data_IF_455698465225
#
_entry.id   IF_455698465225
#
_cell.length_a   1.000
_cell.length_b   1.000
_cell.length_c   1.000
_cell.angle_alpha   90.00
_cell.angle_beta   90.00
_cell.angle_gamma   90.00
#
_symmetry.space_group_name_H-M   'P 1'
#
loop_
_entity.id
_entity.type
_entity.pdbx_description
1 polymer ?
#
# COMPACT_ATOMS: atom_id res chain seq x y z
N UNK A 1 16.42 -7.07 -4.81
CA UNK A 1 14.91 -6.00 -5.80
C UNK A 1 15.70 -5.53 -6.38
N UNK A 2 14.90 -5.55 -7.81
CA UNK A 2 15.96 -4.61 -8.89
C UNK A 2 15.34 -3.21 -8.69
N UNK A 3 15.89 -2.24 -9.04
CA UNK A 3 15.89 -0.80 -8.66
C UNK A 3 14.91 -0.47 -8.95
N UNK A 4 13.44 -0.59 -10.22
CA UNK A 4 13.02 -0.42 -10.79
C UNK A 4 11.41 -0.79 -9.91
N UNK A 5 11.77 -1.94 -9.52
CA UNK A 5 10.68 -2.44 -8.23
C UNK A 5 10.58 -1.62 -6.85
N UNK A 6 12.03 -0.82 -6.41
CA UNK A 6 12.03 -0.16 -5.32
C UNK A 6 11.77 1.12 -5.56
N UNK A 7 11.94 1.48 -7.09
CA UNK A 7 11.33 2.55 -7.30
C UNK A 7 10.32 2.83 -6.96
N UNK A 8 8.91 1.89 -7.42
CA UNK A 8 7.40 1.78 -7.89
C UNK A 8 7.18 1.86 -6.16
N UNK A 9 8.68 0.81 -5.48
CA UNK A 9 7.65 0.95 -3.91
C UNK A 9 7.81 2.06 -3.03
N UNK A 10 9.00 2.92 -3.40
CA UNK A 10 8.88 3.79 -2.75
C UNK A 10 8.22 5.22 -3.24
N UNK A 11 7.59 5.11 -4.99
CA UNK A 11 6.32 6.31 -5.39
C UNK A 11 4.87 5.87 -4.54
N UNK A 12 4.96 4.19 -4.63
CA UNK A 12 3.89 3.80 -3.87
C UNK A 12 3.96 4.40 -2.39
N UNK A 13 4.76 4.44 -1.76
CA UNK A 13 5.07 5.10 -0.24
C UNK A 13 4.68 6.55 0.10
N UNK A 14 5.45 7.33 -1.07
CA UNK A 14 4.58 8.66 -1.26
C UNK A 14 3.37 8.91 -1.36
N UNK A 15 2.67 8.01 -2.21
CA UNK A 15 1.06 7.95 -2.78
C UNK A 15 0.60 8.23 -1.07
N UNK A 16 0.88 7.41 0.08
CA UNK A 16 0.48 6.87 1.08
C UNK A 16 0.56 7.99 1.74
N UNK A 17 1.83 8.61 2.10
CA UNK A 17 2.07 9.58 2.31
C UNK A 17 1.21 10.45 2.33
N UNK A 18 0.87 11.36 0.98
CA UNK A 18 0.15 12.11 0.72
C UNK A 18 -1.54 11.68 1.07
N UNK A 19 -1.81 10.55 1.29
CA UNK A 19 -3.28 10.05 1.50
C UNK A 19 -3.24 10.63 3.15
N UNK A 20 -2.22 9.69 3.69
CA UNK A 20 -1.94 9.84 5.38
C UNK A 20 -2.31 11.82 5.62
N UNK A 21 -1.56 12.43 5.12
CA UNK A 21 -1.96 13.79 4.84
C UNK A 21 -2.91 14.53 5.31
N UNK A 22 -3.65 14.14 3.80
CA UNK A 22 -4.88 14.68 3.51
C UNK A 22 -5.80 14.33 4.82
N UNK A 23 -6.00 13.07 4.65
CA UNK A 23 -7.15 12.35 5.68
C UNK A 23 -6.95 13.08 7.70
N UNK A 24 -5.57 12.98 7.23
CA UNK A 24 -5.09 14.10 9.11
C UNK A 24 -5.32 15.08 8.94
N UNK A 25 -5.41 15.93 8.18
CA UNK A 25 -5.12 17.80 8.02
C UNK A 25 -6.28 18.29 7.44
N UNK A 26 -6.86 17.38 6.00
CA UNK A 26 -7.67 18.30 5.24
C UNK A 26 -9.00 17.30 5.15
N UNK A 27 -9.75 15.95 5.94
CA UNK A 27 -10.61 15.30 5.32
C UNK A 27 -11.68 15.59 4.60
N UNK A 28 -12.26 16.98 4.66
CA UNK A 28 -13.42 17.59 4.05
C UNK A 28 -13.06 17.21 2.50
N UNK A 29 -11.51 17.20 2.11
CA UNK A 29 -11.35 16.94 0.92
C UNK A 29 -11.55 16.10 0.18
N UNK A 30 -11.67 14.90 0.62
CA UNK A 30 -12.03 13.47 0.57
C UNK A 30 -13.60 12.94 1.03
N UNK A 31 -13.97 13.88 2.19
CA UNK A 31 -15.34 13.54 2.35
C UNK A 31 -16.26 14.25 2.04
N UNK A 32 -16.46 15.45 1.02
CA UNK A 32 -17.07 16.19 0.25
C UNK A 32 -17.78 15.56 -1.00
N UNK A 33 -17.44 14.25 -1.04
CA UNK A 33 -17.53 13.48 -2.35
C UNK A 33 -18.63 12.07 -1.58
N UNK A 34 -19.16 12.43 -0.28
CA UNK A 34 -19.79 11.56 0.67
C UNK A 34 -21.53 12.76 0.88
N UNK A 35 -22.49 11.57 0.80
CA UNK A 35 -23.92 12.50 1.06
C UNK A 35 -23.80 12.56 2.24
N UNK A 36 -23.16 13.36 2.94
CA UNK A 36 -23.23 13.74 4.60
C UNK A 36 -23.63 14.58 5.40
N UNK A 37 -23.63 15.75 4.42
CA UNK A 37 -23.48 17.02 5.02
C UNK A 37 -22.70 17.85 5.56
N UNK A 38 -22.27 18.87 6.36
CA UNK A 38 -21.31 19.10 7.11
C UNK A 38 -20.43 18.04 7.89
N UNK A 39 -19.23 18.24 7.63
CA UNK A 39 -18.48 16.78 8.18
C UNK A 39 -18.68 17.38 9.67
N UNK A 40 -18.96 15.50 11.06
CA UNK A 40 -19.08 15.82 11.92
C UNK A 40 -17.83 15.24 12.93
N UNK A 41 -17.84 15.24 14.22
CA UNK A 41 -16.47 15.06 14.73
C UNK A 41 -16.19 13.31 14.76
N UNK A 42 -17.20 12.40 14.67
CA UNK A 42 -17.19 11.12 14.03
C UNK A 42 -16.65 10.90 13.04
N UNK A 43 -17.23 11.70 12.02
CA UNK A 43 -16.45 11.77 10.04
C UNK A 43 -15.09 11.96 11.07
N UNK A 44 -14.49 13.15 10.90
CA UNK A 44 -13.37 13.42 11.24
C UNK A 44 -12.58 12.57 11.56
N UNK A 45 -13.21 11.69 13.07
CA UNK A 45 -12.22 10.62 13.36
C UNK A 45 -12.10 9.39 12.51
N UNK A 46 -13.18 9.04 12.05
CA UNK A 46 -13.34 7.78 11.07
C UNK A 46 -12.35 8.31 10.17
N UNK A 47 -11.96 9.29 8.94
CA UNK A 47 -10.89 9.81 7.94
C UNK A 47 -9.54 9.77 9.15
N UNK A 48 -8.94 10.10 10.16
CA UNK A 48 -8.39 9.95 10.74
C UNK A 48 -7.65 8.51 10.95
N UNK A 49 -8.79 7.61 11.72
CA UNK A 49 -8.34 6.25 11.91
C UNK A 49 -8.20 5.20 10.53
N UNK A 50 -8.65 5.76 9.25
CA UNK A 50 -8.28 5.25 7.78
C UNK A 50 -6.73 5.97 7.90
N UNK A 51 -6.51 7.03 8.16
CA UNK A 51 -5.35 7.75 8.02
C UNK A 51 -4.39 6.84 8.50
N UNK A 52 -4.32 6.06 9.55
CA UNK A 52 -3.62 5.43 10.25
C UNK A 52 -3.41 3.95 9.63
N UNK A 53 -4.40 3.79 8.70
CA UNK A 53 -4.25 2.28 7.75
C UNK A 53 -3.13 2.53 6.70
N UNK A 54 -3.25 3.81 6.44
CA UNK A 54 -1.94 4.30 5.66
C UNK A 54 -1.05 4.28 6.13
N UNK A 55 -0.91 4.40 7.52
CA UNK A 55 0.58 4.79 7.86
C UNK A 55 1.07 3.52 8.40
N UNK A 56 0.07 2.02 8.72
CA UNK A 56 0.28 1.30 8.55
C UNK A 56 1.09 0.43 7.34
N UNK A 57 0.52 0.65 6.22
CA UNK A 57 0.78 0.15 5.04
C UNK A 57 1.85 0.52 4.46
N UNK A 58 2.54 1.72 4.57
CA UNK A 58 3.71 2.42 4.09
C UNK A 58 4.57 1.55 5.53
N UNK A 59 4.67 1.83 7.09
CA UNK A 59 5.69 1.26 7.95
C UNK A 59 5.78 -0.66 7.32
N UNK A 60 4.94 -1.36 7.04
CA UNK A 60 5.01 -2.08 6.33
C UNK A 60 5.79 -3.19 5.30
N UNK A 61 5.51 -1.52 4.41
CA UNK A 61 6.31 -1.90 2.98
C UNK A 61 8.01 -1.32 3.29
N UNK A 62 8.08 -0.72 3.94
CA UNK A 62 9.34 0.04 4.23
C UNK A 62 10.25 -1.59 5.45
N UNK A 63 9.57 -2.09 5.72
CA UNK A 63 10.05 -3.24 6.44
C UNK A 63 10.10 -4.33 5.02
N UNK A 64 9.08 -4.60 4.24
CA UNK A 64 9.49 -5.63 3.08
C UNK A 64 10.80 -5.30 2.09
N UNK A 65 10.70 -3.69 1.96
CA UNK A 65 12.54 -3.49 1.59
C UNK A 65 13.47 -3.91 1.68
N UNK A 66 13.36 -3.54 3.60
CA UNK A 66 14.34 -3.79 4.18
C UNK A 66 14.84 -5.54 3.93
N UNK A 67 13.69 -6.25 3.99
CA UNK A 67 13.98 -8.22 4.19
C UNK A 67 14.73 -8.37 3.31
N UNK A 68 16.44 -9.01 3.38
CA UNK A 68 17.34 -9.86 2.05
C UNK A 68 16.35 -10.55 1.29
N UNK A 69 15.32 -12.15 1.55
CA UNK A 69 15.17 -12.65 1.00
C UNK A 69 13.79 -12.22 0.00
N UNK A 70 13.74 -12.80 -1.09
CA UNK A 70 12.14 -12.49 -2.03
C UNK A 70 11.41 -13.20 -1.44
N UNK A 71 11.29 -14.45 -0.98
CA UNK A 71 10.03 -14.85 -0.62
C UNK A 71 9.36 -13.90 0.40
N UNK A 72 9.99 -13.61 1.77
CA UNK A 72 9.95 -12.68 2.58
C UNK A 72 8.67 -11.43 2.19
N UNK A 73 10.21 -10.67 1.24
CA UNK A 73 9.33 -9.51 0.56
C UNK A 73 8.52 -9.67 -0.06
N UNK A 74 7.69 -10.97 -0.78
CA UNK A 74 6.38 -11.08 -1.77
C UNK A 74 5.59 -11.80 -0.69
N UNK A 75 5.69 -12.39 0.19
CA UNK A 75 4.62 -12.29 1.17
C UNK A 75 3.80 -11.21 2.28
N UNK A 76 4.75 -10.27 2.29
CA UNK A 76 4.67 -8.89 2.73
C UNK A 76 3.69 -8.03 1.88
N UNK A 77 4.40 -8.11 0.76
CA UNK A 77 3.88 -7.27 -0.65
C UNK A 77 2.86 -7.47 -0.89
N UNK A 78 2.20 -9.00 -0.74
CA UNK A 78 1.13 -9.94 -1.15
C UNK A 78 0.05 -9.42 -0.59
N UNK A 79 0.23 -9.54 0.67
CA UNK A 79 -0.63 -9.27 2.34
C UNK A 79 -1.38 -7.58 1.80
N UNK A 80 -0.13 -6.72 1.82
CA UNK A 80 -0.43 -5.58 1.29
C UNK A 80 -1.61 -4.93 -0.18
N UNK A 81 -0.99 -5.58 -1.05
CA UNK A 81 -1.96 -5.74 -2.27
C UNK A 81 -3.08 -6.47 -1.43
N UNK A 82 -3.75 -7.17 -1.16
CA UNK A 82 -4.71 -7.87 -0.93
C UNK A 82 -5.40 -7.09 -0.12
N UNK A 83 -5.04 -6.03 1.01
CA UNK A 83 -5.83 -5.20 1.50
C UNK A 83 -5.97 -4.25 0.90
N UNK A 84 -5.70 -3.97 -0.18
CA UNK A 84 -5.84 -2.42 -1.45
C UNK A 84 -7.30 -3.19 -1.83
N UNK A 85 -7.04 -4.43 -2.55
CA UNK A 85 -8.18 -5.14 -3.06
C UNK A 85 -9.40 -5.49 -2.20
N UNK A 86 -9.53 -6.22 -1.56
CA UNK A 86 -10.45 -6.66 -0.31
C UNK A 86 -11.07 -5.56 0.30
N UNK A 87 -10.28 -4.98 1.09
CA UNK A 87 -10.71 -4.17 2.76
C UNK A 87 -10.84 -2.63 1.36
N UNK A 88 -9.98 -2.84 0.99
CA UNK A 88 -10.74 -1.08 0.04
C UNK A 88 -10.83 -0.51 -0.80
N UNK A 89 -10.85 -1.46 -2.14
CA UNK A 89 -11.76 -1.24 -3.35
C UNK A 89 -13.13 -2.13 -3.05
N UNK A 90 -13.16 -3.74 -2.70
CA UNK A 90 -13.93 -4.33 -2.64
C UNK A 90 -14.98 -4.71 -1.23
N UNK A 91 -14.97 -3.58 -0.51
CA UNK A 91 -15.77 -2.96 0.67
C UNK A 91 -16.15 -1.58 0.10
N UNK A 92 -15.73 -1.06 -0.50
CA UNK A 92 -16.51 0.29 -1.14
C UNK A 92 -17.60 -0.33 -2.07
N UNK A 93 -17.20 -1.18 -3.15
CA UNK A 93 -18.35 -1.46 -3.89
C UNK A 93 -19.10 -2.62 -3.38
N UNK A 94 -19.53 -3.55 -2.55
CA UNK A 94 -19.70 -4.92 -2.13
C UNK A 94 -20.46 -4.51 -1.26
N UNK A 95 -20.04 -3.60 -0.11
CA UNK A 95 -20.54 -3.52 1.22
C UNK A 95 -21.14 -2.06 1.44
N UNK A 96 -20.54 -1.31 1.05
CA UNK A 96 -20.51 0.10 1.22
C UNK A 96 -21.52 0.79 0.18
N UNK A 97 -20.99 0.59 -0.89
CA UNK A 97 -21.71 1.38 -2.36
C UNK A 97 -22.65 2.30 -2.13
N UNK A 98 -23.76 1.21 -2.22
CA UNK A 98 -25.24 1.58 -1.58
C UNK A 98 -25.35 2.48 -0.56
N UNK A 99 -24.63 2.31 0.71
CA UNK A 99 -25.08 2.87 1.92
C UNK A 99 -24.33 4.21 1.54
N UNK A 100 -23.19 4.28 1.43
CA UNK A 100 -22.24 5.91 2.13
C UNK A 100 -22.49 7.05 0.78
N UNK A 101 -23.88 6.85 0.11
CA UNK A 101 -24.18 7.52 -0.75
C UNK A 101 -23.59 8.65 -1.55
N UNK A 102 -22.29 7.96 -2.17
CA UNK A 102 -21.47 8.50 -3.10
C UNK A 102 -21.82 8.33 -4.64
N UNK A 103 -21.51 9.70 -5.07
CA UNK A 103 -21.71 9.31 -7.05
C UNK A 103 -20.98 7.67 -7.62
N UNK A 104 -21.64 6.97 -8.86
CA UNK A 104 -21.14 6.55 -8.86
C UNK A 104 -19.75 6.23 -9.39
N UNK A 105 -19.26 8.03 -10.17
CA UNK A 105 -18.27 7.77 -10.65
C UNK A 105 -17.25 8.08 -9.41
N UNK A 106 -17.76 8.95 -8.47
CA UNK A 106 -16.45 8.87 -7.55
C UNK A 106 -16.22 7.40 -6.90
N UNK A 107 -16.82 6.95 -6.29
CA UNK A 107 -17.13 5.34 -6.11
C UNK A 107 -16.16 4.60 -6.83
N UNK A 108 -16.47 4.31 -7.98
CA UNK A 108 -15.65 3.84 -9.35
C UNK A 108 -14.49 4.23 -9.49
N UNK A 109 -14.25 5.77 -9.32
CA UNK A 109 -12.79 5.95 -9.45
C UNK A 109 -12.11 5.74 -7.84
N UNK A 110 -12.70 6.34 -6.91
CA UNK A 110 -12.01 5.89 -5.53
C UNK A 110 -11.81 4.13 -5.95
N UNK A 111 -12.48 3.07 -6.16
CA UNK A 111 -12.13 1.80 -5.61
C UNK A 111 -11.41 1.07 -6.96
N UNK A 112 -11.44 2.03 -7.67
CA UNK A 112 -10.81 1.63 -9.40
C UNK A 112 -9.36 2.35 -8.88
N UNK A 113 -8.92 3.20 -7.96
CA UNK A 113 -7.30 3.34 -7.72
C UNK A 113 -7.09 2.73 -6.64
N UNK A 114 -8.02 1.94 -5.82
CA UNK A 114 -7.00 0.79 -4.93
C UNK A 114 -7.11 -0.16 -5.75
N UNK A 115 -8.10 -0.69 -6.42
CA UNK A 115 -7.72 -1.56 -7.15
C UNK A 115 -6.29 -1.80 -8.09
N UNK A 116 -6.28 -0.67 -8.78
CA UNK A 116 -5.05 -0.78 -9.48
C UNK A 116 -3.75 -0.53 -8.45
N UNK A 117 -3.92 0.07 -7.96
CA UNK A 117 -2.46 0.13 -6.43
C UNK A 117 -2.15 -1.09 -5.94
N UNK A 118 -3.39 -2.11 -5.86
CA UNK A 118 -3.50 -3.53 -5.29
C UNK A 118 -2.81 -4.32 -6.17
N UNK A 119 -3.17 -4.30 -7.83
CA UNK A 119 -2.46 -4.99 -8.98
C UNK A 119 -1.26 -4.50 -8.87
N UNK A 120 -0.98 -3.55 -9.08
CA UNK A 120 0.35 -2.70 -9.49
C UNK A 120 1.58 -3.18 -8.17
N UNK A 121 1.14 -3.84 -7.02
CA UNK A 121 1.67 -4.45 -6.13
C UNK A 121 1.72 -6.00 -5.90
N UNK A 122 0.79 -6.71 -7.23
CA UNK A 122 0.79 -7.90 -7.23
C UNK A 122 1.86 -8.19 -8.51
N UNK A 123 1.84 -7.59 -9.32
CA UNK A 123 3.18 -6.87 -10.34
C UNK A 123 4.55 -7.16 -9.47
N UNK A 124 4.35 -5.91 -8.82
CA UNK A 124 6.07 -5.92 -7.76
C UNK A 124 6.24 -7.48 -6.89
N UNK A 125 5.44 -8.46 -6.53
CA UNK A 125 5.44 -9.05 -5.88
C UNK A 125 5.61 -10.34 -6.62
N UNK A 126 5.10 -10.47 -8.22
CA UNK A 126 5.61 -11.69 -9.11
C UNK A 126 6.84 -11.25 -9.66
N UNK A 127 7.69 -9.70 -10.00
CA UNK A 127 8.49 -9.75 -10.48
C UNK A 127 9.52 -9.38 -9.14
N UNK A 128 9.31 -9.55 -8.06
CA UNK A 128 10.30 -9.46 -7.10
C UNK A 128 11.11 -10.75 -7.39
N UNK A 129 12.37 -10.75 -7.14
CA UNK A 129 13.94 -12.02 -7.52
C UNK A 129 14.47 -11.82 -6.34
N UNK A 130 15.35 -12.85 -5.81
CA UNK A 130 17.16 -12.43 -5.21
C UNK A 130 17.59 -11.70 -6.43
N UNK A 131 18.60 -10.76 -5.75
CA UNK A 131 19.27 -10.31 -6.88
C UNK A 131 20.75 -10.96 -6.71
N UNK A 132 20.84 -11.90 -7.83
CA UNK A 132 22.21 -12.46 -7.80
C UNK A 132 23.28 -11.89 -6.95
N UNK A 133 23.99 -12.35 -5.93
CA UNK A 133 25.43 -12.28 -5.98
C UNK A 133 25.57 -10.46 -4.89
N UNK A 134 25.49 -10.36 -3.53
CA UNK A 134 26.01 -9.68 -2.77
C UNK A 134 27.25 -10.55 -3.12
N UNK A 135 28.47 -9.59 -2.85
CA UNK A 135 30.09 -10.06 -3.10
C UNK A 135 30.29 -10.66 -1.57
N UNK A 136 29.70 -10.62 -0.48
CA UNK A 136 29.93 -10.38 0.78
C UNK A 136 30.14 -12.17 0.94
N UNK A 137 29.59 -12.83 0.40
CA UNK A 137 29.77 -14.55 0.60
C UNK A 137 30.95 -15.28 -0.26
N UNK A 138 31.22 -14.77 -0.87
CA UNK A 138 32.46 -15.04 -1.92
C UNK A 138 33.92 -15.22 -1.43
N UNK A 139 33.83 -14.12 -0.35
CA UNK A 139 34.83 -13.89 0.41
C UNK A 139 35.03 -14.79 1.84
N UNK A 140 34.11 -15.38 2.45
CA UNK A 140 33.82 -16.51 3.55
C UNK A 140 34.37 -17.95 2.72
N UNK A 141 33.82 -18.21 1.44
CA UNK A 141 34.18 -19.24 1.27
C UNK A 141 35.04 -19.87 0.73
N UNK A 142 36.39 -18.99 0.57
CA UNK A 142 37.85 -18.51 -0.09
C UNK A 142 38.22 -18.77 1.25
N UNK A 143 37.79 -18.44 2.44
CA UNK A 143 38.60 -18.52 3.50
C UNK A 143 38.79 -20.09 3.93
N UNK A 144 37.48 -20.11 4.08
CA UNK A 144 37.59 -21.73 4.46
C UNK A 144 38.11 -23.08 3.65
N UNK A 145 38.39 -22.79 2.17
CA UNK A 145 39.12 -23.57 1.33
C UNK A 145 40.62 -23.35 1.10
N UNK A 146 40.95 -22.11 2.09
CA UNK A 146 42.81 -22.23 2.17
C UNK A 146 43.36 -22.90 3.86
N UNK A 147 42.39 -23.57 4.01
CA UNK A 147 42.92 -24.17 4.81
C UNK A 147 43.13 -26.07 5.02
#
# INVERSE_FOLDING_TARGET
MKLSLRVTLWVYIAFNVVQTAVLSLAPEMVDSAYRGGEMNPTRHFLWFAIAGYHVLIIAVTVVAMSLGRAADRRKIIVINALMYIFWDAMAQIVHWGHAIGMTISDLSVNSGVSLAVGLMLLVVAWLDRDTDASPRNSRRDEVDRSC
#
